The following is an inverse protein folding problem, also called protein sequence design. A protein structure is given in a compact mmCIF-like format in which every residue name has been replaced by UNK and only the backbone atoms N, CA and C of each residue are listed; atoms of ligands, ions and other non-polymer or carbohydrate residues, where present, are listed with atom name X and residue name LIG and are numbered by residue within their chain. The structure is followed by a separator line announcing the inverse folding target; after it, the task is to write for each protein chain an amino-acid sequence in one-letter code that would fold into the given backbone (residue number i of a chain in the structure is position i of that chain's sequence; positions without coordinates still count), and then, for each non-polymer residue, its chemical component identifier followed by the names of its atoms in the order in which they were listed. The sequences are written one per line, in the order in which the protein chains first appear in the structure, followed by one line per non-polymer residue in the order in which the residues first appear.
data_IF_940350155604
#
_entry.id   IF_940350155604
#
_cell.length_a   1.000
_cell.length_b   1.000
_cell.length_c   1.000
_cell.angle_alpha   90.00
_cell.angle_beta   90.00
_cell.angle_gamma   90.00
#
_symmetry.space_group_name_H-M   'P 1'
#
loop_
_entity.id
_entity.type
_entity.pdbx_description
1 polymer ?
#
# COMPACT_ATOMS: atom_id res chain seq x y z
N UNK A 1 -11.44 5.90 17.03
CA UNK A 1 -11.11 6.12 15.66
C UNK A 1 -11.37 4.97 15.25
N UNK A 2 -12.21 5.64 14.22
CA UNK A 2 -12.70 4.35 13.05
C UNK A 2 -12.25 4.29 12.27
N UNK A 3 -12.11 3.37 10.84
CA UNK A 3 -11.20 3.00 9.70
C UNK A 3 -11.05 4.53 8.81
N UNK A 4 -11.94 4.94 8.48
CA UNK A 4 -12.82 6.38 7.89
C UNK A 4 -12.01 7.39 8.30
N UNK A 5 -11.92 7.64 10.15
CA UNK A 5 -11.52 8.71 10.73
C UNK A 5 -9.99 8.28 10.46
N UNK A 6 -9.21 7.40 10.73
CA UNK A 6 -7.99 7.23 10.93
C UNK A 6 -7.49 7.75 8.87
N UNK A 7 -7.81 7.02 8.05
CA UNK A 7 -7.15 7.24 6.06
C UNK A 7 -8.04 9.32 6.54
N UNK A 8 -8.98 10.00 6.86
CA UNK A 8 -9.05 11.21 6.84
C UNK A 8 -7.83 12.31 7.70
N UNK A 9 -7.52 11.46 8.54
CA UNK A 9 -6.54 11.99 9.06
C UNK A 9 -5.09 11.08 9.01
N UNK A 10 -4.80 10.86 7.91
CA UNK A 10 -3.68 10.27 7.72
C UNK A 10 -2.88 9.54 8.40
N UNK A 11 -3.39 8.58 9.61
CA UNK A 11 -2.80 7.87 10.66
C UNK A 11 -1.84 6.82 9.92
N UNK A 12 -2.73 5.78 9.11
CA UNK A 12 -2.14 4.85 8.72
C UNK A 12 -0.76 4.90 7.86
N UNK A 13 0.40 4.20 8.08
CA UNK A 13 1.64 4.26 7.37
C UNK A 13 1.60 3.38 6.17
N UNK A 14 2.14 4.16 5.00
CA UNK A 14 1.99 3.32 3.54
C UNK A 14 1.65 2.06 3.18
N UNK A 15 2.56 0.96 4.05
CA UNK A 15 2.46 -0.41 4.28
C UNK A 15 0.60 -0.99 4.74
N UNK A 16 0.25 -0.15 5.73
CA UNK A 16 -1.05 -0.82 6.01
C UNK A 16 -2.18 -0.23 5.01
N UNK A 17 -1.64 1.12 3.97
CA UNK A 17 -2.42 1.55 3.07
C UNK A 17 -2.61 0.43 1.64
N UNK A 18 -1.44 0.04 1.64
CA UNK A 18 -1.34 -1.11 0.54
C UNK A 18 -2.06 -2.32 0.99
N UNK A 19 -2.07 -2.51 2.56
CA UNK A 19 -2.77 -3.68 2.90
C UNK A 19 -4.27 -3.92 3.22
N UNK A 20 -5.03 -2.32 3.24
CA UNK A 20 -6.15 -1.68 3.36
C UNK A 20 -7.10 -1.70 1.82
N UNK A 21 -5.84 -1.02 0.81
CA UNK A 21 -6.48 -0.91 -0.61
C UNK A 21 -6.58 -2.62 -1.19
N UNK A 22 -5.68 -3.85 -0.83
CA UNK A 22 -6.11 -4.61 -1.08
C UNK A 22 -7.51 -5.44 -0.55
N UNK A 23 -7.80 -5.10 0.60
CA UNK A 23 -9.09 -5.83 1.01
C UNK A 23 -10.36 -4.81 0.82
N UNK A 24 -10.10 -3.52 0.47
CA UNK A 24 -10.92 -2.50 0.05
C UNK A 24 -11.48 -3.11 -1.13
N UNK A 25 -10.27 -3.26 -1.98
CA UNK A 25 -10.18 -3.91 -3.81
C UNK A 25 -11.55 -5.12 -3.87
N UNK A 26 -11.09 -6.12 -2.94
CA UNK A 26 -12.09 -7.02 -2.62
C UNK A 26 -12.94 -7.29 -2.13
N UNK A 27 -13.63 -6.29 -0.86
CA UNK A 27 -14.91 -5.84 -0.90
C UNK A 27 -15.29 -4.40 -1.57
N UNK A 28 -14.75 -4.66 -3.02
CA UNK A 28 -15.68 -3.18 -3.81
C UNK A 28 -16.20 -1.86 -3.01
N UNK A 29 -15.34 -2.05 -1.85
CA UNK A 29 -15.03 -0.96 -1.58
C UNK A 29 -14.70 0.98 -1.61
N UNK A 30 -15.47 0.92 -2.86
CA UNK A 30 -15.05 2.61 -3.46
C UNK A 30 -14.54 3.95 -2.77
N UNK A 31 -15.84 3.69 -1.33
CA UNK A 31 -15.48 4.72 -0.49
C UNK A 31 -14.15 4.69 -0.07
N UNK A 32 -13.87 3.92 0.80
CA UNK A 32 -12.30 3.31 1.16
C UNK A 32 -11.20 3.74 0.55
N UNK A 33 -11.27 3.39 -0.69
CA UNK A 33 -10.11 3.12 -2.16
C UNK A 33 -9.86 4.60 -2.54
N UNK A 34 -11.12 5.61 -2.38
CA UNK A 34 -11.15 6.78 -3.15
C UNK A 34 -10.36 8.00 -1.43
N UNK A 35 -10.22 7.21 -0.46
CA UNK A 35 -9.76 7.66 0.59
C UNK A 35 -8.18 7.31 1.04
N UNK A 36 -8.09 6.15 0.68
CA UNK A 36 -6.41 5.76 0.36
C UNK A 36 -6.13 6.00 -0.46
N UNK A 37 -6.37 6.15 -1.57
CA UNK A 37 -5.84 7.58 -2.66
C UNK A 37 -5.17 8.74 -2.10
N UNK A 38 -6.19 9.54 -1.51
CA UNK A 38 -5.77 10.46 -0.90
C UNK A 38 -4.84 10.39 0.36
N UNK A 39 -4.74 9.45 0.74
CA UNK A 39 -3.81 9.68 1.86
C UNK A 39 -2.25 9.15 1.29
N UNK A 40 -2.43 8.23 0.35
CA UNK A 40 -0.97 7.95 -0.31
C UNK A 40 -0.41 9.20 -1.21
N UNK A 41 -1.36 10.42 -1.64
CA UNK A 41 -0.92 11.26 -2.09
C UNK A 41 -0.37 12.17 -1.27
N UNK A 42 -0.97 12.41 0.23
CA UNK A 42 -0.28 13.00 0.74
C UNK A 42 0.75 12.64 1.64
N UNK A 43 0.41 11.36 1.90
CA UNK A 43 2.22 10.95 2.03
C UNK A 43 3.30 10.84 1.05
N UNK A 44 3.08 10.62 0.01
CA UNK A 44 4.01 11.09 -1.29
C UNK A 44 4.44 12.24 -0.86
N UNK A 45 3.49 13.29 -0.88
CA UNK A 45 3.84 14.68 -0.91
C UNK A 45 4.60 14.50 0.41
N UNK A 46 4.25 14.31 1.43
CA UNK A 46 5.44 14.46 3.06
C UNK A 46 7.09 13.47 2.86
N UNK A 47 7.08 13.00 1.55
CA UNK A 47 7.99 11.92 1.32
C UNK A 47 8.41 10.87 1.64
N UNK A 48 7.16 10.48 2.39
CA UNK A 48 7.47 8.57 2.93
C UNK A 48 6.87 7.86 1.28
N UNK A 49 7.85 7.17 0.98
CA UNK A 49 7.78 6.12 0.24
C UNK A 49 7.57 4.35 0.69
N UNK A 50 6.85 3.67 0.13
CA UNK A 50 6.69 2.36 0.10
C UNK A 50 8.04 1.78 0.70
N UNK A 51 8.32 0.71 1.79
CA UNK A 51 9.56 0.28 1.40
C UNK A 51 9.62 -0.44 -0.31
N UNK A 52 10.72 -0.57 -0.45
CA UNK A 52 11.14 -1.09 -1.62
C UNK A 52 11.33 -2.12 -1.58
N UNK A 53 10.66 -3.14 -2.19
CA UNK A 53 10.03 -4.60 -2.56
C UNK A 53 10.92 -5.21 -3.23
N UNK A 54 11.88 -4.81 -3.95
CA UNK A 54 13.21 -5.17 -4.82
C UNK A 54 14.68 -4.21 -3.71
N UNK A 55 16.09 -4.83 -3.73
CA UNK A 55 17.09 -4.43 -3.12
C UNK A 55 17.76 -3.57 -4.40
N UNK A 56 19.03 -3.30 -4.02
CA UNK A 56 19.65 -2.51 -4.73
C UNK A 56 19.98 -3.31 -6.47
N UNK A 57 20.15 -4.28 -6.25
CA UNK A 57 20.43 -5.20 -7.30
C UNK A 57 18.88 -5.73 -8.33
N UNK A 58 17.97 -5.47 -7.59
CA UNK A 58 16.91 -6.12 -8.54
C UNK A 58 15.84 -6.97 -7.82
N UNK A 59 16.86 -7.37 -6.93
CA UNK A 59 16.12 -8.77 -6.70
C UNK A 59 15.12 -8.78 -5.19
N UNK A 60 13.81 -9.92 -5.20
CA UNK A 60 12.72 -9.76 -4.57
C UNK A 60 13.41 -9.59 -2.93
N UNK A 61 12.98 -8.27 -2.13
CA UNK A 61 13.57 -8.65 -0.61
C UNK A 61 12.26 -9.38 -0.13
N UNK A 62 11.18 -9.80 -0.39
CA UNK A 62 10.42 -10.74 0.35
C UNK A 62 10.00 -12.10 -0.51
N UNK A 63 9.77 -13.20 0.59
CA UNK A 63 9.93 -14.96 -0.06
C UNK A 63 8.54 -14.90 -1.05
N UNK A 64 7.84 -13.78 -0.78
CA UNK A 64 6.56 -13.91 -1.97
C UNK A 64 6.50 -13.14 -3.65
N UNK A 65 7.14 -12.12 -3.19
CA UNK A 65 8.08 -11.97 -4.70
C UNK A 65 8.90 -12.52 -5.14
N UNK A 66 9.92 -12.99 -4.52
CA UNK A 66 10.64 -14.41 -4.87
C UNK A 66 10.04 -15.20 -5.90
N UNK A 67 8.88 -15.65 -5.49
CA UNK A 67 7.58 -16.62 -6.03
C UNK A 67 7.13 -16.20 -6.90
N UNK A 68 6.83 -14.52 -7.35
CA UNK A 68 5.85 -14.36 -8.05
C UNK A 68 7.34 -14.14 -9.14
N UNK A 69 8.06 -13.78 -9.41
CA UNK A 69 9.60 -13.52 -9.95
C UNK A 69 9.84 -14.75 -11.08
N UNK A 70 9.89 -15.78 -9.93
CA UNK A 70 9.81 -17.25 -10.73
C UNK A 70 8.30 -17.93 -11.22
N UNK A 71 7.45 -17.25 -11.52
CA UNK A 71 6.10 -17.67 -12.30
C UNK A 71 5.91 -16.70 -13.43
N UNK A 72 6.66 -15.58 -13.60
CA UNK A 72 6.65 -15.01 -14.52
C UNK A 72 7.73 -14.96 -15.68
N UNK A 73 9.07 -16.02 -15.48
CA UNK A 73 9.71 -16.71 -16.38
C UNK A 73 9.66 -17.91 -16.57
#
# INVERSE_FOLDING_TARGET
MNRIDKLKNDVYSFEELITLEKNATQLRDSETLRLIEISRASKTAKGEKPKAVVDEDGRPLTRRARREEKRDR
#
